data_IF_719512024026
#
_entry.id   IF_719512024026
#
_cell.length_a   1.000
_cell.length_b   1.000
_cell.length_c   1.000
_cell.angle_alpha   90.00
_cell.angle_beta   90.00
_cell.angle_gamma   90.00
#
_symmetry.space_group_name_H-M   'P 1'
#
loop_
_entity.id
_entity.type
_entity.pdbx_description
1 polymer ?
#
# COMPACT_ATOMS: atom_id res chain seq x y z
N UNK A 1 15.22 -4.31 -13.66
CA UNK A 1 15.20 -3.93 -12.40
C UNK A 1 14.55 -3.46 -11.63
N UNK A 2 14.39 -3.15 -10.92
CA UNK A 2 13.55 -2.91 -9.14
C UNK A 2 13.83 -1.56 -8.70
N UNK A 3 13.34 -0.65 -8.38
CA UNK A 3 14.03 0.33 -7.29
C UNK A 3 12.18 1.13 -6.57
N UNK A 4 12.62 1.60 -5.66
CA UNK A 4 11.90 1.84 -5.00
C UNK A 4 12.39 3.60 -3.95
N UNK A 5 12.10 4.73 -4.29
CA UNK A 5 12.35 6.17 -3.65
C UNK A 5 11.37 7.06 -3.47
N UNK A 6 12.22 7.70 -2.15
CA UNK A 6 11.35 9.05 -2.00
C UNK A 6 11.86 9.81 -2.87
N UNK A 7 10.56 10.71 -3.59
CA UNK A 7 10.80 11.91 -4.82
C UNK A 7 11.93 11.48 -5.97
N UNK A 8 12.89 9.86 -6.29
CA UNK A 8 13.14 9.64 -7.23
C UNK A 8 14.69 10.14 -6.75
N UNK A 9 15.26 10.36 -5.34
CA UNK A 9 15.89 10.48 -4.76
C UNK A 9 17.16 9.37 -3.53
N UNK A 10 15.56 9.34 -2.37
CA UNK A 10 16.18 8.69 -1.59
C UNK A 10 15.91 7.60 -1.60
N UNK A 11 16.71 5.90 -2.06
CA UNK A 11 16.08 4.58 -1.98
C UNK A 11 15.75 4.48 -0.47
N UNK A 12 14.49 3.69 -1.08
CA UNK A 12 13.56 3.24 0.53
C UNK A 12 13.98 1.12 0.46
N UNK A 13 14.72 1.50 1.39
CA UNK A 13 15.48 -0.06 2.04
C UNK A 13 14.45 -0.65 2.84
N UNK A 14 14.50 -1.77 3.50
CA UNK A 14 13.68 -2.36 3.46
C UNK A 14 13.70 -2.11 5.37
N UNK A 15 12.96 -1.87 6.09
CA UNK A 15 12.49 -1.75 7.25
C UNK A 15 13.21 -0.46 8.23
N UNK A 16 13.95 0.26 6.93
CA UNK A 16 14.67 2.15 7.26
C UNK A 16 13.49 2.74 7.34
N UNK A 17 13.12 3.46 8.18
CA UNK A 17 12.22 4.82 7.92
C UNK A 17 13.12 5.74 6.94
N UNK A 18 12.31 6.40 6.47
CA UNK A 18 12.82 7.52 6.07
C UNK A 18 11.94 8.88 6.37
N UNK A 19 12.74 10.06 6.82
CA UNK A 19 11.43 11.54 6.63
C UNK A 19 10.66 11.24 5.37
N UNK A 20 9.22 11.43 5.78
CA UNK A 20 8.35 11.38 4.33
C UNK A 20 7.60 12.95 4.33
N UNK A 21 7.35 13.77 3.70
CA UNK A 21 6.48 14.98 4.31
C UNK A 21 5.72 14.58 3.18
N UNK A 22 4.64 15.70 3.45
CA UNK A 22 3.10 15.89 2.93
C UNK A 22 3.01 15.68 1.48
N UNK A 23 3.69 16.39 0.76
CA UNK A 23 4.13 17.03 -0.38
C UNK A 23 5.31 15.80 -1.68
N UNK A 24 5.86 14.68 -0.19
CA UNK A 24 6.59 13.84 -1.02
C UNK A 24 5.66 12.55 -1.76
N UNK A 25 6.08 11.62 -2.66
CA UNK A 25 6.09 10.72 -3.08
C UNK A 25 7.40 9.76 -3.13
N UNK A 26 6.39 8.44 -3.21
CA UNK A 26 6.79 7.24 -3.48
C UNK A 26 6.98 6.93 -5.10
N UNK A 27 8.59 6.74 -5.58
CA UNK A 27 8.66 6.54 -6.71
C UNK A 27 8.70 4.94 -6.94
N UNK A 28 8.02 4.22 -7.78
CA UNK A 28 8.10 2.52 -7.90
C UNK A 28 8.77 2.15 -9.48
N UNK A 29 9.62 2.38 -10.00
CA UNK A 29 10.69 1.83 -10.91
C UNK A 29 10.61 0.45 -11.14
N UNK A 30 10.14 -0.10 -12.45
CA UNK A 30 9.68 -1.61 -12.67
C UNK A 30 9.95 -2.05 -14.13
N UNK A 31 11.25 -2.48 -14.21
CA UNK A 31 11.68 -2.08 -15.65
C UNK A 31 11.96 -0.73 -16.67
N UNK A 32 10.59 -0.51 -17.41
CA UNK A 32 10.58 0.49 -18.56
C UNK A 32 9.37 1.73 -17.28
N UNK A 33 8.53 0.70 -16.43
CA UNK A 33 7.52 1.57 -15.78
C UNK A 33 8.20 2.74 -14.87
N UNK A 34 7.70 3.17 -14.58
CA UNK A 34 7.65 4.66 -13.22
C UNK A 34 6.35 5.41 -13.30
N UNK A 35 6.28 4.70 -11.71
CA UNK A 35 4.99 5.46 -11.42
C UNK A 35 4.98 6.44 -9.63
N UNK A 36 4.44 7.65 -9.95
CA UNK A 36 5.08 8.01 -8.50
C UNK A 36 3.09 8.36 -7.53
N UNK A 37 3.66 7.74 -6.42
CA UNK A 37 2.33 7.16 -5.51
C UNK A 37 2.14 8.48 -4.11
N UNK A 38 1.38 9.34 -4.09
CA UNK A 38 1.20 10.44 -3.76
C UNK A 38 0.13 9.39 -2.15
N UNK A 39 0.75 9.16 -1.23
CA UNK A 39 0.29 8.75 -0.03
C UNK A 39 -0.96 9.76 0.31
N UNK A 40 -0.92 11.13 0.72
CA UNK A 40 -2.10 12.27 0.91
C UNK A 40 -2.99 12.40 0.22
N UNK A 41 -2.83 12.16 -1.15
CA UNK A 41 -3.80 12.88 -2.20
C UNK A 41 -4.38 11.46 -3.37
N UNK A 42 -5.31 11.64 -4.13
CA UNK A 42 -5.79 10.86 -4.49
C UNK A 42 -4.81 10.30 -5.83
N UNK A 43 -4.37 9.06 -6.55
CA UNK A 43 -3.57 8.95 -7.34
C UNK A 43 -4.09 8.88 -8.69
N UNK A 44 -4.61 9.26 -9.92
CA UNK A 44 -4.89 8.77 -10.93
C UNK A 44 -4.22 7.96 -12.16
N UNK A 45 -3.98 6.84 -11.54
CA UNK A 45 -3.06 5.55 -12.56
C UNK A 45 -3.89 4.55 -13.02
N UNK A 46 -4.11 3.62 -13.78
CA UNK A 46 -4.82 2.68 -14.29
C UNK A 46 -3.26 1.67 -14.01
N UNK A 47 -2.23 1.82 -13.63
CA UNK A 47 -1.29 1.32 -13.74
C UNK A 47 -0.63 0.56 -12.71
N UNK A 48 -1.57 0.56 -11.30
CA UNK A 48 -0.91 0.28 -10.17
C UNK A 48 -2.62 0.79 -9.29
N UNK A 49 -2.67 0.05 -8.23
CA UNK A 49 -3.80 -0.12 -7.04
C UNK A 49 -3.14 0.61 -5.81
N UNK A 50 -3.83 1.37 -5.19
CA UNK A 50 -3.31 1.50 -3.43
C UNK A 50 -4.49 2.03 -2.80
N UNK A 51 -3.65 1.11 -1.84
CA UNK A 51 -5.50 1.21 -0.24
C UNK A 51 -4.75 0.56 0.77
N UNK A 52 -5.27 1.17 1.98
CA UNK A 52 -5.02 0.80 3.52
C UNK A 52 -5.66 -0.33 3.73
N UNK A 53 -4.84 -1.21 4.77
CA UNK A 53 -5.67 -2.26 5.23
C UNK A 53 -6.26 -2.02 6.04
N UNK A 54 -7.45 -1.01 5.82
CA UNK A 54 -8.70 -1.36 6.97
C UNK A 54 -10.21 -1.40 5.83
N UNK A 55 -10.78 -1.79 7.05
CA UNK A 55 -12.66 -1.82 6.69
C UNK A 55 -13.08 -0.84 7.25
N UNK A 56 -14.34 -0.60 6.41
CA UNK A 56 -14.88 0.18 5.28
C UNK A 56 -13.47 0.97 4.60
N UNK A 57 -13.05 0.63 3.70
CA UNK A 57 -12.32 1.71 2.67
C UNK A 57 -13.29 2.21 1.14
N UNK A 58 -12.63 3.25 1.04
CA UNK A 58 -13.12 4.22 -0.13
C UNK A 58 -13.32 3.48 -1.59
N UNK A 59 -11.99 2.47 -1.49
CA UNK A 59 -11.52 1.54 -2.62
C UNK A 59 -12.87 0.38 -2.85
N UNK A 60 -13.49 0.13 -1.69
CA UNK A 60 -14.75 -0.51 -2.22
C UNK A 60 -14.04 -2.41 -1.97
N UNK A 61 -13.00 -2.46 -1.39
CA UNK A 61 -12.25 -3.67 -1.44
C UNK A 61 -12.67 -4.48 0.19
N UNK A 62 -13.04 -5.86 -0.57
CA UNK A 62 -14.27 -6.66 0.75
C UNK A 62 -13.41 -6.69 2.17
N UNK A 63 -13.72 -6.92 3.20
CA UNK A 63 -12.58 -7.61 4.49
C UNK A 63 -11.88 -8.84 4.25
N UNK A 64 -12.47 -9.75 3.32
CA UNK A 64 -11.79 -10.78 3.02
C UNK A 64 -10.91 -10.87 2.65
N UNK A 65 -10.41 -9.87 1.49
CA UNK A 65 -9.17 -9.48 0.70
C UNK A 65 -8.57 -8.54 1.31
N UNK A 66 -8.56 -7.80 2.59
CA UNK A 66 -7.86 -7.30 3.41
C UNK A 66 -7.37 -8.16 4.29
N UNK A 67 -8.09 -8.90 5.15
CA UNK A 67 -7.24 -9.73 5.76
C UNK A 67 -6.39 -10.63 5.12
N UNK A 68 -6.72 -11.56 4.18
CA UNK A 68 -6.01 -11.90 2.95
C UNK A 68 -4.31 -11.25 2.77
N UNK A 69 -4.46 -10.39 2.52
CA UNK A 69 -3.25 -9.62 2.26
C UNK A 69 -2.09 -9.41 3.49
N UNK A 70 -3.00 -8.83 4.53
CA UNK A 70 -2.85 -8.51 6.18
C UNK A 70 -1.96 -9.89 6.64
N UNK A 71 -2.63 -11.14 6.58
CA UNK A 71 -1.77 -12.29 6.83
C UNK A 71 -0.98 -12.90 6.28
N UNK A 72 -0.29 -12.16 5.27
CA UNK A 72 0.72 -12.47 4.32
C UNK A 72 1.84 -11.53 4.80
N UNK A 73 1.52 -10.96 5.90
CA UNK A 73 2.47 -9.96 6.92
C UNK A 73 2.44 -10.50 8.44
N UNK A 74 3.03 -11.84 8.86
CA UNK A 74 2.64 -12.12 9.89
C UNK A 74 2.88 -11.02 11.03
N UNK A 75 3.61 -10.00 11.15
CA UNK A 75 3.74 -8.88 12.13
C UNK A 75 2.61 -7.93 12.18
N UNK A 76 1.38 -7.78 10.98
CA UNK A 76 0.30 -7.21 11.38
C UNK A 76 -0.63 -7.58 12.24
N UNK A 77 -0.96 -6.68 13.23
CA UNK A 77 -2.32 -7.03 14.06
C UNK A 77 -3.57 -6.77 13.83
N UNK A 78 -4.54 -7.28 14.54
CA UNK A 78 -5.88 -7.21 13.70
C UNK A 78 -6.38 -6.57 14.73
N UNK A 79 -7.03 -5.44 14.55
CA UNK A 79 -7.76 -3.65 15.29
C UNK A 79 -9.31 -3.34 15.12
N UNK A 80 -10.06 -4.04 16.17
CA UNK A 80 -11.59 -3.46 15.70
C UNK A 80 -12.20 -2.40 16.84
N UNK A 81 -12.53 -1.51 16.13
CA UNK A 81 -12.67 -0.38 16.89
C UNK A 81 -14.76 -0.82 17.17
N UNK A 82 -14.28 -1.15 18.29
CA UNK A 82 -16.17 -1.62 18.54
C UNK A 82 -17.29 -0.32 18.22
N UNK A 83 -17.31 0.62 18.71
CA UNK A 83 -18.03 1.83 18.70
C UNK A 83 -18.33 1.92 17.26
N UNK A 84 -17.63 1.78 16.14
CA UNK A 84 -17.43 2.13 14.74
C UNK A 84 -17.91 0.64 13.50
N UNK A 85 -17.06 -0.73 14.08
CA UNK A 85 -17.13 -1.36 13.43
C UNK A 85 -16.38 -1.43 11.95
N UNK A 86 -15.23 0.13 12.29
CA UNK A 86 -14.08 -0.48 11.98
C UNK A 86 -12.61 -1.11 12.22
N UNK A 87 -12.56 -1.86 11.52
CA UNK A 87 -11.27 -2.91 11.32
C UNK A 87 -10.20 -2.72 10.52
N UNK A 88 -8.88 -2.66 11.29
CA UNK A 88 -7.47 -1.77 10.89
C UNK A 88 -6.19 -2.86 11.58
N UNK A 89 -5.86 -3.36 9.65
CA UNK A 89 -4.75 -3.99 10.52
C UNK A 89 -3.45 -3.09 10.39
N UNK A 90 -2.40 -3.54 11.74
CA UNK A 90 -1.34 -2.05 12.17
C UNK A 90 -0.41 -2.93 12.62
N UNK A 91 1.24 -2.65 12.86
CA UNK A 91 1.79 -2.79 13.47
C UNK A 91 2.75 -1.80 14.15
N UNK A 92 3.25 -1.84 15.29
CA UNK A 92 3.97 -0.98 15.97
C UNK A 92 5.47 -1.40 16.03
N UNK A 93 6.23 -0.08 15.73
CA UNK A 93 7.68 -0.37 15.14
C UNK A 93 8.35 0.92 15.98
N UNK A 94 9.39 0.44 17.09
CA UNK A 94 9.73 1.10 18.59
C UNK A 94 9.26 2.25 18.88
N UNK A 95 7.77 1.55 19.62
CA UNK A 95 6.76 2.17 19.99
C UNK A 95 5.87 3.05 19.72
N UNK A 96 5.85 2.96 17.78
CA UNK A 96 5.28 4.22 17.00
C UNK A 96 4.27 3.27 16.42
N UNK A 97 2.76 3.62 16.35
CA UNK A 97 2.11 3.02 15.51
C UNK A 97 2.13 3.00 14.48
N UNK A 98 1.66 1.95 13.50
CA UNK A 98 2.34 1.91 11.71
C UNK A 98 1.24 2.04 11.50
N UNK A 99 0.48 2.58 10.65
CA UNK A 99 -0.66 2.46 9.46
C UNK A 99 0.12 2.08 8.22
N UNK A 100 -0.33 0.65 7.83
CA UNK A 100 0.23 0.26 6.28
C UNK A 100 -1.06 0.52 5.40
N UNK A 101 0.02 0.54 4.21
CA UNK A 101 -0.73 0.55 3.46
C UNK A 101 -0.21 -0.48 1.87
N UNK A 102 -0.80 -0.70 0.75
CA UNK A 102 -0.37 -1.38 0.03
C UNK A 102 -0.42 -1.00 -1.43
N UNK A 103 0.67 -1.20 -1.96
CA UNK A 103 1.11 -0.68 -3.87
C UNK A 103 0.28 -2.25 -4.49
N UNK A 104 -0.58 -2.30 -5.49
CA UNK A 104 0.19 -3.62 -6.06
C UNK A 104 0.20 -2.42 -7.29
N UNK A 105 1.28 -3.37 -8.72
CA UNK A 105 1.62 -2.57 -9.51
C UNK A 105 3.09 -3.76 -10.14
N UNK A 106 2.44 -4.49 -11.96
CA UNK A 106 3.39 -5.25 -12.40
C UNK A 106 3.45 -6.49 -11.59
N UNK A 107 2.73 -7.04 -11.39
CA UNK A 107 2.59 -8.60 -10.21
C UNK A 107 3.25 -8.11 -8.88
N UNK A 108 3.87 -7.57 -8.55
CA UNK A 108 3.95 -7.17 -7.15
C UNK A 108 3.34 -6.56 -6.34
N UNK A 109 3.44 -6.96 -5.20
CA UNK A 109 2.92 -6.31 -3.33
C UNK A 109 3.74 -5.74 -3.12
N UNK A 110 3.59 -4.14 -3.36
CA UNK A 110 4.65 -3.20 -2.16
C UNK A 110 3.52 -3.12 -1.09
N UNK A 111 4.63 -3.68 0.36
CA UNK A 111 3.66 -2.95 2.04
C UNK A 111 4.62 -1.68 2.26
N UNK A 112 3.87 -0.78 2.64
CA UNK A 112 4.43 0.55 3.07
C UNK A 112 4.03 0.70 4.64
N UNK A 113 4.75 1.55 5.20
CA UNK A 113 4.01 1.98 6.90
C UNK A 113 4.44 3.22 6.63
N UNK A 114 3.11 4.24 7.31
CA UNK A 114 3.63 5.38 7.90
C UNK A 114 3.41 5.57 8.86
N UNK A 115 4.56 6.00 9.53
CA UNK A 115 4.71 6.27 11.22
C UNK A 115 4.14 7.71 11.55
N UNK A 116 3.58 7.85 12.31
CA UNK A 116 3.05 9.24 12.91
C UNK A 116 3.85 9.92 13.21
N UNK A 117 4.69 11.24 13.00
CA UNK A 117 5.41 12.18 13.59
C UNK A 117 4.63 12.48 14.68
N UNK A 118 5.21 13.15 15.96
CA UNK A 118 4.69 13.18 17.26
C UNK A 118 3.17 14.22 17.30
N UNK A 119 2.83 14.31 16.03
CA UNK A 119 2.05 14.85 15.65
C UNK A 119 1.12 14.59 14.04
N UNK A 120 0.02 14.20 13.94
CA UNK A 120 -0.27 13.84 12.55
C UNK A 120 0.02 14.41 11.82
N UNK A 121 0.65 13.71 10.43
CA UNK A 121 0.96 14.38 9.03
C UNK A 121 1.94 15.56 9.14
N UNK A 122 2.61 15.84 10.44
CA UNK A 122 3.44 17.06 10.41
C UNK A 122 5.08 16.71 9.77
N UNK A 123 6.22 17.53 9.87
CA UNK A 123 7.02 17.17 9.49
C UNK A 123 7.97 16.20 9.96
N UNK A 124 7.62 15.57 10.71
CA UNK A 124 8.70 14.41 11.49
C UNK A 124 7.82 12.85 11.15
N UNK A 125 6.83 13.00 10.07
CA UNK A 125 6.51 11.49 9.28
C UNK A 125 7.20 11.25 8.81
N UNK A 126 7.29 9.71 9.17
CA UNK A 126 8.17 8.65 8.53
C UNK A 126 7.56 7.79 7.59
N UNK A 127 8.58 7.52 6.73
CA UNK A 127 7.46 6.12 5.69
C UNK A 127 8.56 4.87 5.64
N UNK A 128 8.24 3.54 5.63
CA UNK A 128 9.03 2.71 5.49
C UNK A 128 8.30 1.54 5.09
N UNK A 129 9.37 0.65 3.90
CA UNK A 129 9.07 -0.36 2.95
C UNK A 129 8.82 -1.88 4.38
N UNK A 130 8.30 -2.02 4.45
CA UNK A 130 7.86 -3.04 4.74
C UNK A 130 7.85 -4.55 4.36
N UNK A 131 8.23 -4.67 3.09
CA UNK A 131 8.10 -5.47 1.84
C UNK A 131 7.91 -5.56 0.99
N UNK A 132 8.24 -6.53 0.02
CA UNK A 132 7.98 -6.62 -1.65
C UNK A 132 7.65 -7.90 -1.46
N UNK A 133 6.66 -8.48 -2.35
CA UNK A 133 6.24 -9.36 -2.80
C UNK A 133 6.41 -9.73 -4.45
N UNK A 134 6.55 -11.09 -5.22
CA UNK A 134 5.94 -11.11 -6.35
C UNK A 134 4.98 -12.08 -6.07
N UNK A 135 3.83 -11.58 -6.98
CA UNK A 135 2.13 -12.32 -7.43
C UNK A 135 3.04 -13.50 -8.16
N UNK A 136 2.91 -14.97 -7.46
CA UNK A 136 3.29 -15.98 -8.33
C UNK A 136 1.71 -16.79 -8.91
N UNK A 137 2.15 -16.63 -10.16
CA UNK A 137 0.90 -17.57 -10.91
C UNK A 137 0.94 -18.72 -10.57
N UNK A 138 -0.13 -18.96 -10.25
CA UNK A 138 -0.23 -20.49 -9.46
C UNK A 138 -1.55 -21.06 -8.38
N UNK A 139 -1.89 -19.41 -7.66
CA UNK A 139 -3.04 -19.51 -6.70
C UNK A 139 -4.43 -19.20 -7.34
N UNK A 140 -5.12 -20.07 -8.29
CA UNK A 140 -6.24 -19.98 -8.58
C UNK A 140 -6.85 -20.45 -7.13
N UNK A 141 -7.09 -20.39 -6.11
CA UNK A 141 -8.18 -20.40 -5.06
C UNK A 141 -8.85 -19.24 -4.78
N UNK A 142 -9.72 -19.57 -5.46
CA UNK A 142 -11.11 -17.99 -5.48
C UNK A 142 -11.10 -16.81 -4.65
N UNK A 143 -10.22 -15.91 -4.84
CA UNK A 143 -10.52 -14.46 -4.96
C UNK A 143 -8.94 -14.07 -5.10
N UNK A 144 -8.62 -13.67 -6.53
CA UNK A 144 -7.94 -12.76 -6.70
C UNK A 144 -7.94 -12.75 -8.48
N UNK A 145 -9.01 -12.09 -8.19
CA UNK A 145 -9.40 -11.69 -9.63
C UNK A 145 -8.83 -10.14 -9.50
N UNK A 146 -7.59 -9.84 -10.27
CA UNK A 146 -7.92 -8.28 -11.30
C UNK A 146 -7.07 -9.28 -11.95
N UNK A 147 -7.63 -8.89 -13.11
CA UNK A 147 -8.45 -7.99 -13.77
C UNK A 147 -9.75 -8.55 -14.52
N UNK A 148 -10.71 -7.27 -14.63
CA UNK A 148 -11.43 -7.44 -16.00
C UNK A 148 -11.43 -6.16 -16.65
N UNK A 149 -10.47 -6.08 -17.61
CA UNK A 149 -10.15 -5.35 -19.21
C UNK A 149 -11.27 -5.78 -19.75
N UNK A 150 -12.23 -4.18 -19.41
CA UNK A 150 -13.45 -3.96 -20.64
C UNK A 150 -14.51 -3.27 -20.24
N UNK A 151 -14.65 -2.42 -20.88
CA UNK A 151 -15.94 -1.62 -21.78
C UNK A 151 -15.45 -1.31 -22.59
N UNK A 152 -15.17 -2.02 -23.73
CA UNK A 152 -15.25 -1.22 -25.47
C UNK A 152 -16.37 -0.49 -25.50
N UNK A 153 -16.74 0.42 -25.30
CA UNK A 153 -17.81 1.28 -26.34
C UNK A 153 -17.50 1.44 -27.90
N UNK A 154 -17.65 1.18 -28.39
CA UNK A 154 -17.69 1.15 -30.17
C UNK A 154 -18.72 0.11 -30.54
N UNK A 155 -19.56 0.98 -30.87
CA UNK A 155 -20.81 0.74 -32.00
C UNK A 155 -21.65 1.78 -32.39
N UNK A 156 -20.95 2.38 -33.65
CA UNK A 156 -22.05 3.34 -34.77
C UNK A 156 -23.31 4.50 -34.03
#
# INVERSE_FOLDING_TARGET
>A
MMEISINGKSILELNQPQAFHREDFVCIKIHDTVEHIYIYRENRSEKFVAFGLTYPNHKGIPLKEIESVANKLRFLKKHIYHKTGYISYRTEIADVMVTPFVVVMCKYVFYFGVLPGDNSRGPETMIVLLGVRKCEEGTTSGAVGIPSLSTSSATE
#
